data_IF_940869259055
#
_entry.id   IF_940869259055
#
_cell.length_a   1.000
_cell.length_b   1.000
_cell.length_c   1.000
_cell.angle_alpha   90.00
_cell.angle_beta   90.00
_cell.angle_gamma   90.00
#
_symmetry.space_group_name_H-M   'P 1'
#
loop_
_entity.id
_entity.type
_entity.pdbx_description
1 polymer ?
#
# COMPACT_ATOMS: atom_id res chain seq x y z
N UNK A 1 5.62 0.53 0.17
CA UNK A 1 5.06 0.84 -0.49
C UNK A 1 4.12 2.50 -0.48
N UNK A 2 3.42 2.12 0.80
CA UNK A 2 3.05 3.64 1.47
C UNK A 2 3.83 4.95 1.19
N UNK A 3 4.88 5.00 0.77
CA UNK A 3 4.81 6.27 0.92
C UNK A 3 5.02 6.47 -0.69
N UNK A 4 5.27 5.51 -1.19
CA UNK A 4 4.89 5.53 -3.01
C UNK A 4 3.47 5.72 -3.17
N UNK A 5 2.02 5.37 -2.63
CA UNK A 5 0.92 5.35 -3.11
C UNK A 5 0.28 5.68 -1.50
N UNK A 6 0.14 6.62 -1.09
CA UNK A 6 -0.43 6.87 0.61
C UNK A 6 -1.63 6.09 0.43
N UNK A 7 -2.22 6.15 -0.56
CA UNK A 7 -3.70 5.82 -0.74
C UNK A 7 -3.95 4.19 -0.22
N UNK A 8 -3.00 3.21 -0.51
CA UNK A 8 -2.79 2.04 0.14
C UNK A 8 -2.85 2.20 1.48
N UNK A 9 -2.54 2.94 2.39
CA UNK A 9 -3.40 2.66 3.31
C UNK A 9 -4.23 2.62 4.28
N UNK A 10 -5.62 3.12 2.91
CA UNK A 10 -6.97 2.83 3.06
C UNK A 10 -6.90 0.97 2.89
N UNK A 11 -6.46 0.47 2.59
CA UNK A 11 -6.41 -0.77 1.45
C UNK A 11 -7.47 -1.63 2.62
N UNK A 12 -6.70 -1.66 3.77
CA UNK A 12 -7.21 -2.89 4.74
C UNK A 12 -8.36 -2.57 5.20
N UNK A 13 -8.61 -1.05 5.77
CA UNK A 13 -9.84 -0.46 6.09
C UNK A 13 -10.75 -0.75 5.30
N UNK A 14 -10.38 -0.71 3.69
CA UNK A 14 -11.30 -1.16 2.52
C UNK A 14 -12.40 -2.51 2.44
N UNK A 15 -11.34 -3.50 2.87
CA UNK A 15 -11.45 -4.52 2.69
C UNK A 15 -12.33 -4.92 3.73
N UNK A 16 -12.18 -4.66 5.02
CA UNK A 16 -13.07 -5.03 6.52
C UNK A 16 -14.08 -4.22 6.03
N UNK A 17 -14.48 -3.14 6.17
CA UNK A 17 -15.68 -2.08 5.70
C UNK A 17 -16.17 -3.23 4.59
N UNK A 18 -15.76 -3.24 3.12
CA UNK A 18 -16.39 -4.35 2.38
C UNK A 18 -17.24 -5.53 2.66
N UNK A 19 -16.45 -6.29 3.34
CA UNK A 19 -16.82 -7.69 4.08
C UNK A 19 -17.89 -7.29 5.17
N UNK A 20 -17.96 -5.92 5.83
CA UNK A 20 -18.95 -6.01 6.92
C UNK A 20 -20.56 -5.61 5.99
N UNK A 21 -20.22 -4.96 5.07
CA UNK A 21 -21.40 -3.58 4.60
C UNK A 21 -22.10 -5.02 3.25
N UNK A 22 -20.85 -5.55 2.51
CA UNK A 22 -21.43 -6.15 1.32
C UNK A 22 -21.16 -7.87 0.68
N UNK A 23 -20.58 -8.64 2.14
CA UNK A 23 -19.99 -9.74 1.88
C UNK A 23 -20.22 -10.48 0.77
N UNK A 24 -21.19 -10.38 0.57
CA UNK A 24 -22.24 -12.02 -0.25
C UNK A 24 -22.36 -11.49 -1.73
N UNK A 25 -22.11 -10.06 -1.89
CA UNK A 25 -22.09 -9.84 -3.47
C UNK A 25 -20.13 -9.00 -3.78
N UNK A 26 -19.20 -9.48 -2.51
CA UNK A 26 -18.11 -9.25 -2.69
C UNK A 26 -17.10 -10.04 -2.46
N UNK A 27 -17.79 -11.39 -2.22
CA UNK A 27 -16.99 -12.59 -2.11
C UNK A 27 -16.20 -12.82 -3.11
N UNK A 28 -16.51 -12.75 -4.40
CA UNK A 28 -15.19 -13.31 -4.81
C UNK A 28 -14.36 -12.27 -5.23
N UNK A 29 -14.74 -11.17 -5.21
CA UNK A 29 -13.83 -10.24 -5.29
C UNK A 29 -12.58 -10.35 -3.93
N UNK A 30 -13.07 -10.50 -2.62
CA UNK A 30 -12.12 -10.79 -1.74
C UNK A 30 -11.35 -12.45 -1.57
N UNK A 31 -12.40 -13.45 -2.48
CA UNK A 31 -11.34 -14.51 -2.82
C UNK A 31 -10.25 -13.62 -3.85
N UNK A 32 -10.25 -13.51 -4.87
CA UNK A 32 -9.33 -13.00 -5.64
C UNK A 32 -8.24 -12.21 -4.96
N UNK A 33 -8.55 -10.89 -4.36
CA UNK A 33 -7.47 -10.72 -2.98
C UNK A 33 -6.89 -11.56 -2.29
N UNK A 34 -7.69 -12.33 -1.71
CA UNK A 34 -6.52 -13.47 -0.70
C UNK A 34 -5.89 -14.00 -1.17
N UNK A 35 -6.28 -14.92 -2.43
CA UNK A 35 -5.52 -15.48 -3.18
C UNK A 35 -4.29 -15.06 -4.22
N UNK A 36 -4.28 -13.76 -4.47
CA UNK A 36 -3.53 -12.84 -5.20
C UNK A 36 -2.25 -12.47 -3.85
N UNK A 37 -2.75 -11.85 -2.87
CA UNK A 37 -1.68 -11.78 -1.61
C UNK A 37 -1.22 -12.47 -1.53
N UNK A 38 -1.73 -13.94 -0.97
CA UNK A 38 -0.97 -15.48 -1.07
C UNK A 38 -0.12 -15.98 -1.83
N UNK A 39 -0.25 -15.85 -3.14
CA UNK A 39 0.34 -16.16 -4.33
C UNK A 39 1.89 -15.15 -4.48
N UNK A 40 1.35 -13.82 -4.21
CA UNK A 40 2.09 -12.49 -3.58
C UNK A 40 3.38 -12.99 -2.49
N UNK A 41 2.75 -13.39 -1.63
CA UNK A 41 3.57 -13.85 -0.66
C UNK A 41 4.65 -14.81 -0.86
N UNK A 42 3.79 -15.62 -1.01
CA UNK A 42 4.31 -17.41 -1.14
C UNK A 42 5.62 -17.93 -2.24
N UNK A 43 5.13 -17.20 -3.57
CA UNK A 43 5.87 -17.74 -4.49
C UNK A 43 6.72 -16.22 -4.58
N UNK A 44 6.70 -15.30 -4.49
CA UNK A 44 8.16 -14.27 -4.17
C UNK A 44 9.38 -14.47 -3.41
N UNK A 45 8.67 -15.62 -2.63
CA UNK A 45 10.03 -16.13 -1.62
C UNK A 45 10.66 -17.42 -2.48
N UNK A 46 10.02 -18.00 -3.38
CA UNK A 46 10.96 -18.87 -4.33
C UNK A 46 11.40 -18.63 -5.45
N UNK A 47 11.17 -16.88 -6.12
CA UNK A 47 11.77 -16.59 -7.24
C UNK A 47 12.92 -15.87 -6.92
N UNK A 48 14.30 -16.85 -6.74
CA UNK A 48 15.17 -15.73 -7.31
C UNK A 48 15.88 -14.49 -7.87
N UNK A 49 15.51 -13.40 -7.76
CA UNK A 49 15.89 -11.83 -8.47
C UNK A 49 15.81 -10.67 -7.55
N UNK A 50 15.90 -9.63 -8.16
CA UNK A 50 15.48 -8.26 -7.93
C UNK A 50 14.27 -8.47 -7.98
N UNK A 51 13.90 -8.43 -7.18
CA UNK A 51 12.11 -8.00 -7.20
C UNK A 51 11.25 -6.80 -6.62
N UNK A 52 10.67 -6.20 -7.27
CA UNK A 52 9.84 -5.03 -6.45
C UNK A 52 8.26 -5.72 -6.04
N UNK A 53 8.32 -5.40 -4.69
CA UNK A 53 7.45 -6.22 -3.84
C UNK A 53 6.05 -5.69 -4.38
N UNK A 54 6.20 -4.25 -5.32
CA UNK A 54 4.73 -3.80 -5.81
C UNK A 54 5.03 -4.52 -7.19
N UNK A 55 5.49 -5.08 -7.37
CA UNK A 55 5.16 -6.18 -8.86
C UNK A 55 4.29 -6.86 -8.86
N UNK A 56 3.99 -7.42 -7.57
CA UNK A 56 3.31 -9.05 -7.32
C UNK A 56 2.15 -8.58 -6.45
N UNK A 57 1.48 -7.28 -6.67
CA UNK A 57 0.61 -6.39 -5.73
C UNK A 57 -0.20 -6.22 -7.26
N UNK A 58 0.17 -6.00 -8.24
CA UNK A 58 -0.93 -5.73 -9.78
C UNK A 58 -1.72 -7.07 -9.29
N UNK A 59 -1.84 -7.74 -9.47
CA UNK A 59 -2.86 -8.83 -9.33
C UNK A 59 -3.86 -8.38 -8.30
N UNK A 60 -3.82 -8.01 -7.35
CA UNK A 60 -4.98 -7.09 -6.34
C UNK A 60 -5.40 -6.01 -6.70
N UNK A 61 -4.73 -5.13 -7.44
CA UNK A 61 -5.01 -3.92 -8.07
C UNK A 61 -6.57 -3.50 -8.26
N UNK A 62 -6.89 -4.15 -9.16
CA UNK A 62 -8.44 -4.23 -9.41
C UNK A 62 -9.51 -4.39 -8.31
N UNK A 63 -9.49 -5.55 -7.14
CA UNK A 63 -10.33 -5.34 -6.19
C UNK A 63 -10.05 -4.55 -4.93
N UNK A 64 -8.72 -3.95 -5.03
CA UNK A 64 -8.20 -3.20 -4.16
C UNK A 64 -8.84 -1.73 -4.47
N UNK A 65 -9.38 -1.52 -5.71
CA UNK A 65 -9.54 -0.18 -6.34
C UNK A 65 -11.37 -0.08 -6.09
N UNK A 66 -11.66 -1.38 -6.60
CA UNK A 66 -13.04 -1.87 -6.10
C UNK A 66 -13.35 -1.46 -4.80
N UNK A 67 -12.69 -1.95 -3.59
CA UNK A 67 -12.79 -1.67 -2.27
C UNK A 67 -12.58 -0.69 -1.79
N UNK A 68 -11.36 0.35 -2.11
CA UNK A 68 -11.25 1.47 -1.65
C UNK A 68 -12.69 2.40 -2.57
N UNK A 69 -13.00 2.25 -3.46
CA UNK A 69 -14.12 3.32 -4.12
C UNK A 69 -15.37 3.22 -2.89
N UNK A 70 -15.45 1.59 -3.15
CA UNK A 70 -17.07 1.45 -1.91
C UNK A 70 -16.60 2.24 0.08
N UNK A 71 -15.58 2.33 0.30
CA UNK A 71 -14.91 3.51 1.18
C UNK A 71 -15.00 4.60 1.12
N UNK A 72 -15.04 5.36 -0.37
CA UNK A 72 -14.87 6.52 -0.25
C UNK A 72 -16.21 6.94 -0.69
N UNK A 73 -17.27 5.92 -1.43
CA UNK A 73 -18.53 6.32 -1.42
C UNK A 73 -19.09 6.55 -0.15
N UNK A 74 -18.79 6.03 0.94
CA UNK A 74 -19.64 6.00 2.29
C UNK A 74 -18.85 6.97 2.82
N UNK A 75 -17.38 7.24 2.65
CA UNK A 75 -17.11 8.17 4.01
C UNK A 75 -16.21 8.88 3.25
N UNK A 76 -16.56 10.60 3.45
CA UNK A 76 -16.03 11.84 2.91
C UNK A 76 -14.42 11.85 2.99
N UNK A 77 -14.27 11.52 4.24
CA UNK A 77 -12.91 11.35 4.91
C UNK A 77 -11.94 10.64 4.33
N UNK A 78 -12.46 9.24 4.06
CA UNK A 78 -11.48 8.43 2.92
C UNK A 78 -11.50 9.19 1.86
N UNK A 79 -12.58 9.47 1.16
CA UNK A 79 -12.93 9.66 -0.18
C UNK A 79 -11.70 10.79 -0.63
N UNK A 80 -10.89 12.10 0.20
CA UNK A 80 -10.22 12.64 0.20
C UNK A 80 -9.21 12.21 0.17
N UNK A 81 -8.84 11.62 1.38
CA UNK A 81 -7.34 10.54 1.67
C UNK A 81 -7.01 9.80 0.73
N UNK A 82 -7.81 9.03 -0.38
CA UNK A 82 -8.05 7.75 -1.40
C UNK A 82 -7.33 9.04 -2.49
N UNK A 83 -7.78 9.63 -2.71
CA UNK A 83 -8.18 10.88 -3.84
C UNK A 83 -6.54 11.73 -3.89
N UNK A 84 -6.33 12.27 -2.54
CA UNK A 84 -4.73 13.08 -2.39
C UNK A 84 -3.81 11.91 -2.21
N UNK A 85 -3.53 10.36 -1.59
CA UNK A 85 -2.86 9.77 -1.70
C UNK A 85 -2.51 9.44 -2.74
N UNK A 86 -3.97 9.17 -3.58
CA UNK A 86 -3.13 8.56 -5.44
C UNK A 86 -2.53 9.78 -5.84
N UNK A 87 -3.17 10.88 -5.98
CA UNK A 87 -2.67 12.38 -6.66
C UNK A 87 -1.19 11.98 -6.36
N UNK A 88 -0.62 11.55 -5.30
CA UNK A 88 0.79 11.74 -4.46
C UNK A 88 1.37 10.58 -5.05
N UNK A 89 0.52 9.73 -5.40
CA UNK A 89 1.28 8.27 -5.99
C UNK A 89 1.42 8.40 -7.49
N UNK A 90 0.77 9.59 -8.51
CA UNK A 90 1.38 10.04 -9.58
C UNK A 90 2.42 10.92 -9.35
N UNK A 91 2.55 11.97 -8.13
CA UNK A 91 3.91 12.87 -8.26
C UNK A 91 4.58 11.91 -7.39
N UNK A 92 5.07 10.74 -7.05
CA UNK A 92 5.92 9.85 -6.79
C UNK A 92 6.18 9.47 -8.77
N UNK A 93 5.43 8.77 -8.99
CA UNK A 93 5.63 7.69 -10.33
C UNK A 93 6.08 8.40 -11.16
N UNK A 94 6.10 10.06 -11.57
CA UNK A 94 6.33 11.09 -11.94
C UNK A 94 7.94 11.52 -11.81
N UNK A 95 8.33 11.88 -10.78
CA UNK A 95 9.31 12.15 -10.32
C UNK A 95 10.23 10.80 -10.18
N UNK A 96 10.39 9.56 -10.14
CA UNK A 96 11.17 8.31 -10.47
C UNK A 96 11.14 8.42 -11.94
N UNK A 97 10.23 8.58 -12.79
CA UNK A 97 10.06 8.59 -14.32
C UNK A 97 11.30 9.35 -14.70
N UNK A 98 11.32 10.72 -14.50
CA UNK A 98 11.76 11.91 -14.05
C UNK A 98 13.74 11.34 -13.83
N UNK A 99 13.85 11.05 -12.93
CA UNK A 99 15.32 10.27 -12.07
C UNK A 99 15.17 9.64 -13.46
N UNK A 100 14.75 8.20 -13.23
CA UNK A 100 15.05 7.67 -14.90
C UNK A 100 15.49 7.97 -15.75
N UNK A 101 15.13 8.89 -16.97
CA UNK A 101 14.98 9.29 -18.04
C UNK A 101 16.71 10.80 -17.81
N UNK A 102 16.85 10.90 -16.67
CA UNK A 102 18.27 11.73 -16.45
C UNK A 102 19.33 11.08 -16.07
N UNK A 103 19.30 9.83 -16.58
CA UNK A 103 20.12 8.61 -15.73
C UNK A 103 20.96 9.05 -14.71
N UNK A 104 20.44 9.43 -13.80
CA UNK A 104 20.40 9.81 -12.11
C UNK A 104 19.85 7.99 -11.65
N UNK A 105 19.56 7.18 -12.04
CA UNK A 105 19.33 6.01 -11.74
C UNK A 105 18.92 4.77 -13.10
N UNK A 106 19.73 3.49 -12.73
CA UNK A 106 19.18 2.38 -13.33
C UNK A 106 17.96 2.19 -12.67
N UNK A 107 16.65 1.77 -13.63
CA UNK A 107 15.24 0.82 -13.25
C UNK A 107 15.35 -0.70 -12.07
N UNK A 108 16.61 -0.45 -11.85
CA UNK A 108 16.50 -1.71 -10.96
C UNK A 108 17.09 -0.23 -9.57
N UNK A 109 16.27 -0.81 -8.55
CA UNK A 109 16.09 0.47 -7.76
C UNK A 109 16.53 0.08 -6.53
N UNK A 110 17.49 0.84 -6.09
CA UNK A 110 17.65 1.17 -4.75
C UNK A 110 16.92 2.18 -3.86
N UNK A 111 15.55 1.92 -3.16
CA UNK A 111 14.81 2.93 -3.14
C UNK A 111 15.33 3.76 -2.05
N UNK A 112 16.48 3.62 -1.26
CA UNK A 112 16.72 4.46 0.09
C UNK A 112 17.73 5.55 -1.41
N UNK A 113 18.00 5.31 -2.30
CA UNK A 113 18.54 6.46 -3.21
C UNK A 113 17.75 7.48 -3.28
N UNK A 114 16.43 7.50 -3.90
CA UNK A 114 15.77 8.37 -4.67
C UNK A 114 15.84 10.08 -3.54
N UNK A 115 15.65 10.79 -4.82
CA UNK A 115 15.85 12.40 -4.12
C UNK A 115 13.94 12.55 -3.62
N UNK A 116 13.22 11.90 -4.01
CA UNK A 116 11.89 11.91 -3.97
C UNK A 116 11.54 12.39 -2.34
N UNK A 117 11.00 13.79 -2.50
CA UNK A 117 11.12 14.53 -0.90
C UNK A 117 9.97 14.01 -0.21
N UNK A 118 9.14 13.43 -0.46
CA UNK A 118 8.01 12.76 0.51
C UNK A 118 8.89 11.23 1.39
N UNK A 119 9.38 10.68 0.54
CA UNK A 119 9.98 9.62 0.86
C UNK A 119 10.83 9.78 1.87
N UNK A 120 12.19 10.78 1.65
CA UNK A 120 13.23 11.43 2.36
C UNK A 120 12.64 11.55 3.74
N UNK A 121 11.39 12.36 3.75
CA UNK A 121 10.85 13.15 4.68
C UNK A 121 9.98 11.61 5.99
N UNK A 122 9.71 10.81 5.33
CA UNK A 122 9.21 9.79 5.55
C UNK A 122 10.26 8.58 6.35
N UNK A 123 11.46 8.29 5.39
CA UNK A 123 12.47 7.25 5.74
C UNK A 123 12.62 6.48 7.09
N UNK A 124 12.78 7.63 8.13
CA UNK A 124 13.10 7.75 9.39
C UNK A 124 11.87 6.90 10.12
N UNK A 125 10.45 7.06 9.73
CA UNK A 125 9.83 6.14 10.15
C UNK A 125 8.87 5.53 9.73
N UNK A 126 9.49 4.88 8.13
CA UNK A 126 9.07 3.42 7.83
C UNK A 126 9.93 2.28 8.79
N UNK A 127 9.83 1.07 8.53
CA UNK A 127 10.60 -0.28 9.19
C UNK A 127 11.31 -0.25 7.64
N UNK A 128 12.70 -0.12 8.55
CA UNK A 128 13.83 -1.08 7.56
C UNK A 128 13.67 -2.33 7.78
N UNK A 129 13.70 -3.15 6.59
CA UNK A 129 13.82 -4.68 6.63
C UNK A 129 14.81 -5.19 5.69
N UNK A 130 16.52 -4.70 6.00
CA UNK A 130 17.21 -4.86 5.11
C UNK A 130 18.07 -5.30 6.40
N UNK A 131 17.63 -4.08 7.58
CA UNK A 131 18.61 -4.17 8.58
C UNK A 131 17.48 -4.45 9.77
N UNK A 132 17.04 -5.62 10.18
CA UNK A 132 16.23 -6.07 11.20
C UNK A 132 16.02 -5.95 12.76
N UNK A 133 16.32 -4.80 12.96
CA UNK A 133 16.67 -4.55 14.37
C UNK A 133 15.25 -4.41 15.56
N UNK A 134 15.61 -4.13 16.26
CA UNK A 134 14.30 -3.48 17.02
C UNK A 134 13.65 -2.34 16.99
N UNK A 135 14.28 -1.48 16.22
CA UNK A 135 13.73 -0.14 15.88
C UNK A 135 12.70 -0.75 14.54
N UNK A 136 12.82 -1.84 13.57
CA UNK A 136 12.38 -2.03 12.70
C UNK A 136 10.91 -2.37 13.19
N UNK A 137 11.14 -3.67 13.97
CA UNK A 137 10.37 -4.10 15.21
C UNK A 137 8.74 -2.98 15.66
N UNK A 138 9.54 -1.93 16.74
CA UNK A 138 8.79 -1.30 17.06
C UNK A 138 8.23 -0.33 15.97
N UNK A 139 8.75 0.21 15.16
CA UNK A 139 7.93 0.88 13.90
C UNK A 139 7.02 0.42 13.00
N UNK A 140 7.31 -1.02 12.73
CA UNK A 140 6.07 -1.97 12.22
C UNK A 140 4.99 -2.02 13.56
N UNK A 141 5.05 -2.01 14.47
CA UNK A 141 4.40 -2.16 15.32
C UNK A 141 3.59 -0.97 15.44
N UNK A 142 3.72 0.30 15.46
CA UNK A 142 3.54 1.43 15.55
C UNK A 142 2.34 1.57 14.34
N UNK A 143 2.79 1.07 13.15
CA UNK A 143 1.83 0.65 11.79
C UNK A 143 0.90 0.00 12.00
N UNK A 144 0.89 -1.46 12.36
CA UNK A 144 0.19 -2.16 12.00
C UNK A 144 -1.16 -1.62 13.25
N UNK A 145 -0.85 -1.22 14.37
CA UNK A 145 -1.16 -0.64 15.53
C UNK A 145 -2.62 0.60 14.99
N UNK A 146 -1.91 1.58 14.24
CA UNK A 146 -2.23 2.83 13.03
C UNK A 146 -3.21 2.29 12.64
N UNK A 147 -3.35 1.21 11.79
CA UNK A 147 -4.10 0.34 10.37
C UNK A 147 -5.24 -0.20 11.16
N UNK A 148 -4.87 -1.02 12.28
CA UNK A 148 -5.70 -1.98 13.51
C UNK A 148 -6.94 -0.74 13.76
N UNK A 149 -6.27 0.43 14.38
CA UNK A 149 -7.57 2.03 14.76
C UNK A 149 -8.30 2.19 14.03
N UNK A 150 -7.43 2.50 12.79
CA UNK A 150 -8.21 2.84 11.72
C UNK A 150 -9.17 2.37 10.87
N UNK A 151 -9.06 0.65 10.63
CA UNK A 151 -9.82 -0.34 10.35
C UNK A 151 -11.27 0.04 11.62
N UNK A 152 -10.82 -0.40 12.52
CA UNK A 152 -11.76 -0.38 14.08
C UNK A 152 -12.72 0.60 14.13
N UNK A 153 -11.70 2.24 13.49
CA UNK A 153 -12.79 3.02 13.62
C UNK A 153 -13.93 3.15 12.59
N UNK A 154 -13.22 2.51 11.43
CA UNK A 154 -14.25 2.90 10.29
C UNK A 154 -15.43 1.93 10.21
N UNK A 155 -14.86 0.28 10.67
CA UNK A 155 -16.32 -0.04 10.92
C UNK A 155 -16.85 -0.70 12.21
N UNK A 156 -16.54 0.33 12.84
CA UNK A 156 -17.37 0.87 13.97
C UNK A 156 -18.18 2.64 13.70
N UNK A 157 -18.16 3.06 12.37
CA UNK A 157 -18.78 4.36 12.26
C UNK A 157 -20.13 3.62 12.00
N UNK A 158 -21.41 4.02 12.43
CA UNK A 158 -22.91 4.22 11.92
C UNK A 158 -22.85 4.80 10.36
#
# INVERSE_FOLDING_TARGET
MIPWTPAFFALIPAFAFTVKERFKETFLLLLCAVVGWSVATWVALTMHGWWWPGRQLVVILPTAIIAMSILAEKFRTWRWFIYLGGISGVIAWLWLSFEATTDRRTLVVDFYETTYPIYQALADVLPDFTDFDQSALLLNGIWLTGIAVATILTITRK
#
